data_IF_814268073868
#
_entry.id   IF_814268073868
#
_cell.length_a   1.000
_cell.length_b   1.000
_cell.length_c   1.000
_cell.angle_alpha   90.00
_cell.angle_beta   90.00
_cell.angle_gamma   90.00
#
_symmetry.space_group_name_H-M   'P 1'
#
loop_
_entity.id
_entity.type
_entity.pdbx_description
1 polymer ?
#
# COMPACT_ATOMS: atom_id res chain seq x y z
N UNK A 1 -4.82 6.27 6.41
CA UNK A 1 -5.98 7.78 5.33
C UNK A 1 -6.02 8.66 6.99
N UNK A 2 -6.49 7.74 8.05
CA UNK A 2 -6.66 8.53 9.34
C UNK A 2 -5.52 9.63 9.95
N UNK A 3 -4.24 8.70 9.95
CA UNK A 3 -3.56 9.11 10.18
C UNK A 3 -2.66 10.44 9.41
N UNK A 4 -2.71 9.97 8.37
CA UNK A 4 -2.22 10.96 7.40
C UNK A 4 -3.54 12.56 6.91
N UNK A 5 -4.13 12.53 7.69
CA UNK A 5 -5.36 13.23 6.94
C UNK A 5 -5.48 13.92 5.42
N UNK A 6 -4.48 13.30 4.38
CA UNK A 6 -4.81 13.17 3.27
C UNK A 6 -6.05 13.07 2.43
N UNK A 7 -6.58 14.85 1.78
CA UNK A 7 -7.74 14.01 0.68
C UNK A 7 -8.09 12.94 0.17
N UNK A 8 -9.34 11.93 0.32
CA UNK A 8 -9.35 10.74 -0.14
C UNK A 8 -10.15 11.83 -1.30
N UNK A 9 -9.93 11.26 -2.42
CA UNK A 9 -10.59 11.12 -4.09
C UNK A 9 -11.86 10.10 -4.20
N UNK A 10 -13.13 10.44 -3.40
CA UNK A 10 -14.45 9.25 -3.53
C UNK A 10 -14.77 9.21 -4.97
N UNK A 11 -14.29 9.57 -5.77
CA UNK A 11 -14.92 9.66 -7.53
C UNK A 11 -14.47 8.40 -8.20
N UNK A 12 -13.15 7.44 -7.38
CA UNK A 12 -12.50 6.56 -7.48
C UNK A 12 -13.33 5.38 -6.54
N UNK A 13 -14.16 4.86 -7.31
CA UNK A 13 -14.35 3.49 -7.22
C UNK A 13 -13.85 2.48 -7.44
N UNK A 14 -13.46 1.18 -6.87
CA UNK A 14 -12.89 0.06 -6.85
C UNK A 14 -13.72 -0.90 -6.39
N UNK A 15 -13.59 -2.18 -6.58
CA UNK A 15 -13.99 -3.05 -6.64
C UNK A 15 -12.75 -4.09 -5.96
N UNK A 16 -12.75 -4.50 -4.72
CA UNK A 16 -11.67 -5.30 -4.31
C UNK A 16 -11.84 -6.77 -4.34
N UNK A 17 -11.52 -8.11 -5.13
CA UNK A 17 -11.47 -9.24 -4.61
C UNK A 17 -10.67 -9.43 -3.38
N UNK A 18 -11.29 -10.06 -2.12
CA UNK A 18 -10.42 -9.99 -0.99
C UNK A 18 -9.59 -11.61 -1.03
N UNK A 19 -8.74 -12.13 -0.64
CA UNK A 19 -7.80 -13.53 -0.64
C UNK A 19 -9.05 -14.56 0.36
N UNK A 20 -9.60 -13.66 0.74
CA UNK A 20 -11.23 -14.52 1.98
C UNK A 20 -12.19 -14.65 0.70
N UNK A 21 -12.17 -14.85 -0.44
CA UNK A 21 -12.92 -14.99 -1.25
C UNK A 21 -14.46 -14.15 -1.51
N UNK A 22 -14.55 -12.76 -0.13
CA UNK A 22 -14.95 -11.78 -0.47
C UNK A 22 -15.03 -11.19 -1.11
N UNK A 23 -16.00 -9.86 -1.60
CA UNK A 23 -15.40 -8.75 -2.28
C UNK A 23 -15.61 -6.95 -1.45
N UNK A 24 -14.82 -5.97 -1.61
CA UNK A 24 -15.68 -5.08 -0.65
C UNK A 24 -15.23 -4.10 -1.49
N UNK A 25 -16.00 -3.18 -1.57
CA UNK A 25 -15.88 -1.44 -2.14
C UNK A 25 -15.26 -0.99 -1.43
N UNK A 26 -13.88 -0.41 -1.98
CA UNK A 26 -13.18 0.88 -1.38
C UNK A 26 -14.15 2.42 -1.41
N UNK A 27 -13.35 2.91 -0.44
CA UNK A 27 -14.35 4.19 0.39
C UNK A 27 -14.11 5.39 -0.65
N UNK A 28 -12.33 5.34 -1.48
CA UNK A 28 -11.84 5.96 -1.98
C UNK A 28 -10.33 6.06 -2.69
N UNK A 29 -9.74 6.60 -3.09
CA UNK A 29 -8.18 6.61 -3.56
C UNK A 29 -7.45 8.10 -2.52
N UNK A 30 -6.10 7.76 -2.19
CA UNK A 30 -5.87 8.36 -1.57
C UNK A 30 -4.55 8.74 -2.78
N UNK A 31 -4.87 10.09 -3.37
CA UNK A 31 -3.65 10.22 -4.44
C UNK A 31 -1.98 10.70 -4.15
N UNK A 32 -1.44 10.14 -5.16
CA UNK A 32 0.08 10.48 -4.46
C UNK A 32 0.78 10.57 -3.04
N UNK A 33 0.13 9.69 -2.35
CA UNK A 33 0.55 8.99 -0.83
C UNK A 33 2.28 8.93 -1.42
N UNK A 34 2.71 10.06 -0.18
CA UNK A 34 4.30 10.44 0.09
C UNK A 34 4.53 8.70 1.05
N UNK A 35 5.45 8.05 0.78
CA UNK A 35 5.99 6.69 1.60
C UNK A 35 7.44 7.24 1.69
N UNK A 36 7.25 7.28 2.85
CA UNK A 36 9.29 7.34 3.47
C UNK A 36 9.56 6.41 4.32
N UNK A 37 10.30 5.39 3.47
CA UNK A 37 11.33 4.55 4.10
C UNK A 37 12.82 4.51 4.42
N UNK A 38 13.12 4.88 5.36
CA UNK A 38 14.81 5.25 5.72
C UNK A 38 15.00 6.19 4.88
N UNK A 39 14.92 7.30 4.38
CA UNK A 39 14.65 8.45 3.76
C UNK A 39 14.56 8.45 2.12
N UNK A 40 13.66 7.29 1.54
CA UNK A 40 13.67 7.11 0.42
C UNK A 40 12.39 7.16 0.42
N UNK A 41 12.13 8.47 -0.63
CA UNK A 41 10.74 9.28 -0.94
C UNK A 41 9.36 8.33 -1.98
N UNK A 42 8.67 7.72 -1.93
CA UNK A 42 8.38 6.92 -2.93
C UNK A 42 6.42 7.75 -3.10
N UNK A 43 5.96 7.59 -4.42
CA UNK A 43 4.48 8.48 -4.04
C UNK A 43 3.65 6.72 -4.97
N UNK A 44 2.58 6.74 -4.16
CA UNK A 44 1.63 5.67 -4.66
C UNK A 44 0.41 6.22 -4.85
N UNK A 45 -1.16 5.74 -5.43
CA UNK A 45 -2.21 5.63 -4.99
C UNK A 45 -2.50 4.45 -4.47
N UNK A 46 -2.73 5.11 -2.77
CA UNK A 46 -3.33 4.02 -2.43
C UNK A 46 -4.58 3.97 -2.06
N UNK A 47 -5.68 2.91 -2.01
CA UNK A 47 -7.38 2.91 -1.90
C UNK A 47 -7.11 2.38 -0.66
N UNK A 48 -8.62 3.32 -0.44
CA UNK A 48 -8.98 3.40 1.39
C UNK A 48 -10.24 2.07 1.78
N UNK A 49 -9.78 1.53 2.31
CA UNK A 49 -10.35 0.35 2.83
C UNK A 49 -10.53 1.02 4.28
N UNK A 50 -12.29 0.57 4.51
CA UNK A 50 -12.54 1.19 5.75
C UNK A 50 -12.10 0.15 6.99
N UNK A 51 -12.65 -1.31 6.96
CA UNK A 51 -12.22 -2.18 8.05
C UNK A 51 -10.88 -3.13 7.83
N UNK A 52 -10.01 -2.44 7.33
CA UNK A 52 -8.90 -3.64 6.82
C UNK A 52 -7.64 -3.70 8.07
N UNK A 53 -7.32 -5.00 8.60
CA UNK A 53 -6.44 -5.41 9.35
C UNK A 53 -5.32 -4.78 9.09
N UNK A 54 -4.83 -4.25 8.36
CA UNK A 54 -3.53 -3.58 8.72
C UNK A 54 -4.30 -1.54 8.14
N UNK A 55 -2.53 -1.14 8.50
CA UNK A 55 -2.82 0.19 8.37
C UNK A 55 -2.39 0.65 7.02
N UNK A 56 -1.17 -0.02 5.91
CA UNK A 56 -1.06 0.14 4.76
C UNK A 56 -0.61 -1.43 4.13
N UNK A 57 -0.90 -1.68 2.85
CA UNK A 57 -0.57 -3.22 2.03
C UNK A 57 -0.06 -2.80 0.55
N UNK A 58 1.25 -2.80 0.64
CA UNK A 58 1.97 -2.38 -0.32
C UNK A 58 2.06 -3.59 -1.50
N UNK A 59 1.24 -3.77 -2.23
CA UNK A 59 1.36 -4.77 -3.07
C UNK A 59 1.92 -5.11 -4.60
N UNK A 60 1.90 -6.49 -5.11
CA UNK A 60 3.03 -6.41 -6.15
C UNK A 60 3.62 -5.07 -7.10
N UNK A 61 2.30 -4.26 -7.41
CA UNK A 61 2.50 -3.26 -8.46
C UNK A 61 3.60 -2.70 -7.62
N UNK A 62 3.90 -2.03 -6.70
CA UNK A 62 4.77 -1.30 -5.49
C UNK A 62 6.00 -2.24 -5.53
N UNK A 63 5.78 -3.27 -5.35
CA UNK A 63 6.95 -4.09 -5.08
C UNK A 63 7.70 -4.08 -6.58
N UNK A 64 7.33 -4.08 -7.78
CA UNK A 64 8.16 -4.76 -8.66
C UNK A 64 8.45 -3.15 -8.89
N UNK A 65 8.19 -1.68 -8.93
CA UNK A 65 8.38 -0.90 -9.22
C UNK A 65 9.82 -0.42 -8.41
N UNK A 66 9.81 -0.66 -7.07
CA UNK A 66 10.79 -0.53 -6.47
C UNK A 66 12.06 -2.00 -6.20
N UNK A 67 12.04 -2.34 -7.37
CA UNK A 67 12.89 -3.93 -7.21
C UNK A 67 12.91 -4.66 -6.06
N UNK A 68 11.55 -4.65 -5.20
CA UNK A 68 11.93 -5.42 -3.57
C UNK A 68 12.62 -6.38 -3.43
N UNK A 69 13.57 -7.02 -2.82
CA UNK A 69 14.15 -7.84 -2.67
C UNK A 69 13.41 -8.09 -1.37
N UNK A 70 13.05 -9.54 -0.93
CA UNK A 70 13.20 -10.56 0.34
C UNK A 70 14.07 -11.32 0.09
N UNK A 71 14.46 -11.13 2.09
CA UNK A 71 15.32 -12.47 2.47
C UNK A 71 15.32 -12.59 3.79
N UNK A 72 14.83 -14.00 3.71
CA UNK A 72 13.86 -14.41 4.94
C UNK A 72 14.93 -15.30 6.06
N UNK A 73 15.50 -15.03 7.19
CA UNK A 73 15.96 -15.81 8.49
C UNK A 73 15.19 -16.65 9.35
N UNK A 74 15.01 -17.30 10.07
CA UNK A 74 14.37 -18.20 11.14
C UNK A 74 13.99 -17.25 11.98
N UNK A 75 14.65 -15.93 12.42
CA UNK A 75 14.21 -15.22 13.34
C UNK A 75 13.78 -13.65 12.83
N UNK A 76 13.94 -12.98 11.17
CA UNK A 76 13.40 -12.38 10.50
C UNK A 76 13.66 -12.09 9.20
N UNK A 77 13.02 -10.78 8.74
CA UNK A 77 12.82 -10.53 7.11
C UNK A 77 13.75 -9.26 7.17
N UNK A 78 14.80 -9.42 5.79
CA UNK A 78 14.92 -8.45 5.34
C UNK A 78 14.76 -8.17 4.15
N UNK A 79 14.11 -6.58 4.22
CA UNK A 79 13.60 -6.11 2.85
C UNK A 79 14.79 -4.82 2.31
N UNK A 80 15.27 -5.54 0.97
CA UNK A 80 15.86 -4.38 0.42
C UNK A 80 15.01 -3.36 -0.71
N UNK A 81 14.84 -2.43 -0.66
CA UNK A 81 14.21 -1.23 -1.47
C UNK A 81 15.21 -0.73 -2.34
N UNK A 82 15.06 -0.45 -3.93
CA UNK A 82 15.79 0.07 -4.58
C UNK A 82 15.08 1.73 -4.88
N UNK A 83 15.93 2.58 -4.90
CA UNK A 83 15.15 4.03 -5.21
C UNK A 83 14.99 3.70 -6.71
N UNK A 84 13.89 4.01 -7.38
CA UNK A 84 13.40 3.81 -8.70
C UNK A 84 14.24 4.62 -9.54
#
# INVERSE_FOLDING_TARGET
WRKTQAPINKNIRMHMQTANGGSQDMSGCLEMLEINVDGIKMWAHAYVIADAPYCLLLGCPWQRLVQLSKSETADMVYVTIHDP
#
